data_IF_440278221111
#
_entry.id   IF_440278221111
#
_cell.length_a   1.000
_cell.length_b   1.000
_cell.length_c   1.000
_cell.angle_alpha   90.00
_cell.angle_beta   90.00
_cell.angle_gamma   90.00
#
_symmetry.space_group_name_H-M   'P 1'
#
loop_
_entity.id
_entity.type
_entity.pdbx_description
1 polymer ?
#
# COMPACT_ATOMS: atom_id res chain seq x y z
N UNK A 1 -23.69 17.99 29.94
CA UNK A 1 -23.08 18.24 28.30
C UNK A 1 -22.98 17.62 27.46
N UNK A 2 -23.19 17.21 26.73
CA UNK A 2 -22.48 15.73 25.64
C UNK A 2 -21.80 16.12 24.29
N UNK A 3 -20.77 16.21 24.60
CA UNK A 3 -19.56 16.64 23.75
C UNK A 3 -19.87 15.08 22.47
N UNK A 4 -21.16 15.63 21.52
CA UNK A 4 -20.85 15.50 19.92
C UNK A 4 -19.51 15.48 19.64
N UNK A 5 -18.50 14.67 19.65
CA UNK A 5 -17.89 14.29 18.75
C UNK A 5 -17.88 14.18 17.32
N UNK A 6 -18.59 15.29 16.64
CA UNK A 6 -18.91 14.89 15.44
C UNK A 6 -17.63 14.29 14.85
N UNK A 7 -17.49 12.97 14.17
CA UNK A 7 -17.04 12.29 13.16
C UNK A 7 -16.99 12.85 12.29
N UNK A 8 -17.13 13.66 11.90
CA UNK A 8 -16.99 14.23 10.27
C UNK A 8 -16.10 13.68 9.35
N UNK A 9 -14.75 12.93 9.33
CA UNK A 9 -14.48 12.24 8.35
C UNK A 9 -14.97 10.29 8.55
N UNK A 10 -15.95 10.55 9.14
CA UNK A 10 -16.71 9.18 8.51
C UNK A 10 -17.90 9.34 7.14
N UNK A 11 -18.33 10.73 7.63
CA UNK A 11 -19.07 11.04 6.34
C UNK A 11 -18.19 12.33 5.40
N UNK A 12 -17.37 12.59 5.20
CA UNK A 12 -16.34 13.42 4.01
C UNK A 12 -16.12 12.62 3.01
N UNK A 13 -16.94 12.81 1.80
CA UNK A 13 -16.77 12.13 0.61
C UNK A 13 -15.52 12.64 0.12
N UNK A 14 -14.34 11.68 0.30
CA UNK A 14 -13.06 11.33 0.07
C UNK A 14 -13.15 11.92 -1.39
N UNK A 15 -11.92 12.60 -1.82
CA UNK A 15 -11.49 12.07 -3.23
C UNK A 15 -11.75 11.23 -4.18
N UNK A 16 -12.87 11.21 -5.02
CA UNK A 16 -12.84 9.85 -5.67
C UNK A 16 -12.09 9.70 -6.87
N UNK A 17 -11.09 8.79 -6.73
CA UNK A 17 -9.89 8.63 -7.54
C UNK A 17 -10.47 8.70 -9.13
N UNK A 18 -9.45 8.66 -10.07
CA UNK A 18 -10.26 8.87 -11.48
C UNK A 18 -10.89 7.84 -11.61
N UNK A 19 -11.10 6.55 -11.00
CA UNK A 19 -11.73 5.55 -11.57
C UNK A 19 -13.11 4.95 -10.51
N UNK A 20 -13.17 5.89 -9.84
CA UNK A 20 -14.64 5.92 -9.02
C UNK A 20 -14.60 5.36 -8.13
N UNK A 21 -13.46 5.03 -7.50
CA UNK A 21 -12.96 4.30 -6.25
C UNK A 21 -13.54 4.99 -5.05
N UNK A 22 -14.31 4.24 -3.80
CA UNK A 22 -14.29 5.28 -2.69
C UNK A 22 -12.94 5.16 -1.76
N UNK A 23 -12.50 6.41 -2.03
CA UNK A 23 -10.79 6.25 -1.11
C UNK A 23 -10.67 5.57 0.26
N UNK A 24 -11.42 5.27 1.29
CA UNK A 24 -11.52 4.54 2.14
C UNK A 24 -11.46 2.73 1.85
N UNK A 25 -12.19 2.67 0.97
CA UNK A 25 -11.58 1.22 0.19
C UNK A 25 -10.97 1.35 -0.04
N UNK A 26 -9.97 2.07 -1.38
CA UNK A 26 -8.77 1.59 -1.50
C UNK A 26 -7.83 1.71 -0.59
N UNK A 27 -8.10 2.79 0.41
CA UNK A 27 -6.53 2.67 1.51
C UNK A 27 -7.10 1.21 2.09
N UNK A 28 -8.26 1.24 2.43
CA UNK A 28 -8.22 -0.21 3.31
C UNK A 28 -7.67 -1.15 2.42
N UNK A 29 -7.39 -1.49 1.59
CA UNK A 29 -7.28 -2.55 0.25
C UNK A 29 -5.85 -2.30 0.28
N UNK A 30 -5.25 -1.25 0.38
CA UNK A 30 -3.67 -0.93 -0.25
C UNK A 30 -3.11 -1.35 1.62
N UNK A 31 -3.71 -1.22 2.47
CA UNK A 31 -2.87 -1.61 4.21
C UNK A 31 -3.03 -3.08 4.23
N UNK A 32 -3.76 -3.60 3.66
CA UNK A 32 -4.04 -5.13 3.61
C UNK A 32 -3.11 -5.81 2.96
N UNK A 33 -2.57 -4.88 1.80
CA UNK A 33 -2.03 -5.60 0.92
C UNK A 33 -0.31 -5.24 1.18
N UNK A 34 -0.09 -4.34 1.67
CA UNK A 34 1.30 -3.82 2.60
C UNK A 34 1.51 -4.00 3.26
N UNK A 35 0.75 -4.71 4.52
CA UNK A 35 1.09 -5.19 5.39
C UNK A 35 1.70 -6.58 5.39
N UNK A 36 1.04 -7.11 4.70
CA UNK A 36 1.62 -8.74 4.02
C UNK A 36 2.24 -8.83 3.77
N UNK A 37 3.24 -7.65 2.68
CA UNK A 37 4.35 -7.70 1.99
C UNK A 37 5.55 -7.52 2.83
N UNK A 38 5.23 -6.18 4.15
CA UNK A 38 6.76 -6.06 4.42
C UNK A 38 6.45 -7.35 5.86
N UNK A 39 5.80 -7.78 6.08
CA UNK A 39 5.70 -9.11 7.34
C UNK A 39 6.12 -9.81 6.22
N UNK A 40 5.81 -10.41 4.66
CA UNK A 40 7.15 -11.48 4.59
C UNK A 40 8.57 -10.48 3.92
N UNK A 41 8.37 -9.83 3.75
CA UNK A 41 10.14 -8.88 3.71
C UNK A 41 10.96 -9.21 4.90
N UNK A 42 10.22 -9.31 6.22
CA UNK A 42 10.74 -9.13 7.33
C UNK A 42 10.81 -10.33 7.46
N UNK A 43 10.27 -11.57 7.30
CA UNK A 43 10.45 -13.27 7.08
C UNK A 43 11.99 -13.69 6.20
N UNK A 44 11.55 -12.97 5.45
CA UNK A 44 12.95 -12.80 4.20
C UNK A 44 14.27 -12.23 4.62
N UNK A 45 14.11 -11.32 5.67
CA UNK A 45 15.56 -10.73 5.49
C UNK A 45 15.56 -9.42 4.36
N UNK A 46 14.59 -9.29 3.42
CA UNK A 46 14.55 -8.52 2.58
C UNK A 46 14.16 -7.24 2.46
N UNK A 47 14.37 -6.30 1.75
CA UNK A 47 13.74 -4.98 1.55
C UNK A 47 12.20 -5.39 0.47
N UNK A 48 11.62 -3.91 0.44
CA UNK A 48 10.71 -4.01 -0.49
C UNK A 48 10.49 -3.22 -1.20
N UNK A 49 10.32 -3.09 -2.73
CA UNK A 49 9.95 -1.99 -3.35
C UNK A 49 8.74 -2.68 -4.10
N UNK A 50 8.26 -0.96 -4.50
CA UNK A 50 7.03 -1.36 -5.04
C UNK A 50 6.45 -0.09 -5.88
N UNK A 51 5.51 -0.37 -6.95
CA UNK A 51 4.99 0.81 -8.21
C UNK A 51 3.40 0.42 -8.09
N UNK A 52 2.81 1.53 -8.36
CA UNK A 52 1.37 1.60 -9.16
C UNK A 52 0.76 0.84 -10.48
N UNK A 53 -0.29 -0.40 -10.66
CA UNK A 53 -0.51 -0.28 -11.96
C UNK A 53 -2.05 -0.32 -11.93
N UNK A 54 -2.35 -0.37 -12.80
CA UNK A 54 -3.78 -0.64 -12.89
C UNK A 54 -4.73 -1.67 -11.95
N UNK A 55 -5.76 -0.56 -11.71
CA UNK A 55 -6.69 -0.96 -10.32
C UNK A 55 -7.28 -1.90 -10.83
N UNK A 56 -7.78 -2.90 -9.95
CA UNK A 56 -8.70 -4.33 -10.34
C UNK A 56 -9.24 -4.23 -8.93
N UNK A 57 -10.57 -5.33 -8.86
CA UNK A 57 -11.02 -5.95 -8.12
C UNK A 57 -10.48 -7.61 -8.04
N UNK A 58 -10.14 -7.92 -6.93
CA UNK A 58 -9.19 -9.45 -6.75
C UNK A 58 -10.67 -10.26 -6.69
N UNK A 59 -10.64 -12.03 -6.64
CA UNK A 59 -11.63 -12.29 -6.30
C UNK A 59 -12.21 -12.31 -4.80
N UNK A 60 -11.19 -11.99 -3.77
CA UNK A 60 -11.87 -11.51 -2.65
C UNK A 60 -12.23 -10.07 -2.16
N UNK A 61 -12.80 -9.23 -3.44
CA UNK A 61 -13.77 -8.11 -3.75
C UNK A 61 -12.45 -6.86 -3.02
N UNK A 62 -10.97 -7.35 -2.83
CA UNK A 62 -9.90 -6.26 -2.32
C UNK A 62 -10.12 -5.33 -3.88
N UNK A 63 -9.54 -4.23 -3.79
CA UNK A 63 -8.63 -3.45 -4.47
C UNK A 63 -6.98 -3.94 -4.55
N UNK A 64 -6.91 -3.78 -5.50
CA UNK A 64 -5.07 -4.29 -6.34
C UNK A 64 -4.89 -3.21 -6.92
N UNK A 65 -3.52 -3.41 -7.42
CA UNK A 65 -3.26 -2.53 -8.43
C UNK A 65 -2.00 -1.96 -8.06
N UNK A 66 -0.81 -2.56 -7.39
CA UNK A 66 0.30 -2.97 -7.21
C UNK A 66 1.25 -3.84 -7.26
N UNK A 67 2.11 -3.85 -8.18
CA UNK A 67 3.22 -5.02 -8.22
C UNK A 67 4.73 -4.65 -7.49
N UNK A 68 5.00 -5.45 -7.21
CA UNK A 68 6.73 -5.33 -6.34
C UNK A 68 7.58 -6.69 -5.97
N UNK A 69 8.67 -6.14 -5.90
CA UNK A 69 9.82 -7.28 -5.72
C UNK A 69 10.51 -7.12 -4.16
N UNK A 70 10.72 -7.91 -3.76
CA UNK A 70 11.54 -8.25 -2.99
C UNK A 70 13.33 -8.27 -3.59
N UNK A 71 13.76 -7.70 -2.58
CA UNK A 71 15.67 -7.47 -3.13
C UNK A 71 16.37 -7.66 -1.68
N UNK A 72 17.38 -8.09 -1.89
CA UNK A 72 18.53 -8.34 -0.98
C UNK A 72 18.76 -6.69 -0.32
N UNK A 73 19.05 -6.38 0.85
CA UNK A 73 19.61 -5.39 1.01
C UNK A 73 21.61 -4.90 0.42
N UNK A 74 22.38 -5.74 0.30
CA UNK A 74 23.58 -5.49 -0.21
C UNK A 74 23.70 -5.84 -1.48
N UNK A 75 22.42 -6.06 -2.71
CA UNK A 75 22.42 -6.37 -3.75
C UNK A 75 20.78 -5.23 -4.04
N UNK A 76 20.41 -3.83 -4.25
CA UNK A 76 19.27 -3.28 -4.78
C UNK A 76 19.29 -3.30 -5.99
N UNK A 77 17.95 -3.69 -6.57
CA UNK A 77 18.14 -3.75 -8.25
C UNK A 77 18.09 -2.23 -8.55
N UNK A 78 18.13 -1.99 -9.97
CA UNK A 78 18.15 -0.97 -10.88
C UNK A 78 16.42 -0.29 -10.88
N UNK A 79 16.06 0.59 -10.07
CA UNK A 79 14.60 1.21 -9.75
C UNK A 79 14.03 2.47 -10.69
N UNK A 80 13.24 3.00 -11.69
CA UNK A 80 12.56 3.85 -12.12
C UNK A 80 12.42 4.88 -11.03
N UNK A 81 12.04 5.81 -11.23
CA UNK A 81 11.57 7.71 -10.60
C UNK A 81 9.94 6.86 -10.00
N UNK A 82 8.91 6.23 -10.62
CA UNK A 82 7.66 5.31 -10.15
C UNK A 82 7.73 4.50 -8.67
N UNK A 83 8.98 4.13 -8.39
CA UNK A 83 9.01 3.48 -7.44
C UNK A 83 8.89 3.76 -5.92
N UNK A 84 8.14 2.73 -5.19
CA UNK A 84 8.54 3.56 -4.06
C UNK A 84 9.00 2.20 -3.04
N UNK A 85 10.25 2.24 -2.01
CA UNK A 85 11.09 1.99 -1.28
C UNK A 85 10.89 1.70 -0.28
N UNK A 86 10.83 0.36 0.59
CA UNK A 86 10.74 0.24 1.89
C UNK A 86 12.11 -0.19 2.36
N UNK A 87 13.29 0.50 2.42
CA UNK A 87 14.23 -0.06 3.47
C UNK A 87 14.36 -0.56 4.60
N UNK A 88 13.87 -1.81 4.97
CA UNK A 88 13.71 -2.08 6.22
C UNK A 88 15.07 -2.89 6.66
N UNK A 89 16.17 -3.61 6.05
CA UNK A 89 17.73 -3.61 6.85
C UNK A 89 18.38 -2.64 5.51
N UNK A 90 19.33 -2.49 6.20
CA UNK A 90 20.48 -1.55 5.89
C UNK A 90 21.47 -2.25 5.30
N UNK A 91 22.31 -2.09 4.33
CA UNK A 91 23.10 -2.73 3.33
C UNK A 91 24.02 -2.72 4.63
N UNK A 92 24.56 -3.90 5.10
CA UNK A 92 25.85 -3.96 6.05
C UNK A 92 27.06 -3.29 5.76
#
# INVERSE_FOLDING_TARGET
METRHSEWWREAPGPTDRDGVCSSELIGSFDIWLSRRLSEAHRRGQNLAFFDTDLFRDPDGLWNGWAHIFFDPGCPPVLGDRWTVYEIFPAG
#
